data_IF_584090249098
#
_entry.id   IF_584090249098
#
_cell.length_a   1.000
_cell.length_b   1.000
_cell.length_c   1.000
_cell.angle_alpha   90.00
_cell.angle_beta   90.00
_cell.angle_gamma   90.00
#
_symmetry.space_group_name_H-M   'P 1'
#
loop_
_entity.id
_entity.type
_entity.pdbx_description
1 polymer ?
#
# COMPACT_ATOMS: atom_id res chain seq x y z
N UNK A 1 -2.66 35.69 -43.14
CA UNK A 1 -3.15 34.00 -42.57
C UNK A 1 -2.06 32.78 -42.53
N UNK A 2 -0.95 33.36 -43.01
CA UNK A 2 0.22 32.36 -42.52
C UNK A 2 0.91 32.67 -41.01
N UNK A 3 0.84 33.97 -40.59
CA UNK A 3 0.72 34.58 -39.47
C UNK A 3 -0.01 34.24 -38.48
N UNK A 4 -0.91 33.80 -38.56
CA UNK A 4 -2.06 33.31 -37.46
C UNK A 4 -2.09 31.77 -37.11
N UNK A 5 -1.88 30.92 -37.97
CA UNK A 5 -0.67 30.11 -37.61
C UNK A 5 0.63 29.85 -37.10
N UNK A 6 1.13 30.53 -37.71
CA UNK A 6 2.42 30.56 -36.46
C UNK A 6 2.48 30.91 -35.16
N UNK A 7 1.51 31.51 -34.95
CA UNK A 7 0.95 32.19 -33.38
C UNK A 7 0.08 31.09 -32.73
N UNK A 8 -0.59 30.53 -33.70
CA UNK A 8 -1.74 29.49 -32.77
C UNK A 8 -0.63 28.44 -32.70
N UNK A 9 0.08 27.73 -32.77
CA UNK A 9 0.86 26.80 -33.21
C UNK A 9 2.53 26.61 -32.62
N UNK A 10 2.30 28.45 -32.15
CA UNK A 10 3.63 28.80 -31.58
C UNK A 10 4.48 28.22 -32.41
N UNK A 11 4.82 28.67 -33.38
CA UNK A 11 6.26 27.86 -34.52
C UNK A 11 6.79 29.07 -35.06
N UNK A 12 7.48 29.19 -35.78
CA UNK A 12 8.45 30.57 -36.29
C UNK A 12 8.46 30.35 -37.87
N UNK A 13 8.08 29.21 -38.53
CA UNK A 13 8.01 28.77 -39.94
C UNK A 13 6.83 28.00 -40.11
N UNK A 14 6.51 28.11 -41.53
CA UNK A 14 5.27 27.69 -41.74
C UNK A 14 5.43 26.33 -41.94
N UNK A 15 6.92 25.99 -42.65
CA UNK A 15 7.08 24.18 -42.32
C UNK A 15 7.05 23.47 -41.00
N UNK A 16 7.01 24.50 -40.21
CA UNK A 16 6.71 23.60 -38.68
C UNK A 16 5.33 23.21 -38.29
N UNK A 17 4.26 24.24 -39.48
CA UNK A 17 3.07 23.78 -39.30
C UNK A 17 2.53 22.17 -38.79
N UNK A 18 2.90 21.65 -39.93
CA UNK A 18 2.31 20.08 -40.30
C UNK A 18 2.82 19.39 -39.14
N UNK A 19 4.05 19.65 -39.07
CA UNK A 19 5.12 18.47 -37.46
C UNK A 19 4.21 19.28 -36.34
N UNK A 20 3.69 19.91 -35.91
CA UNK A 20 3.03 20.36 -35.17
C UNK A 20 1.82 19.97 -34.89
N UNK A 21 1.30 20.28 -35.82
CA UNK A 21 0.14 19.87 -36.08
C UNK A 21 -0.08 18.32 -35.70
N UNK A 22 0.87 17.49 -36.18
CA UNK A 22 0.90 15.91 -36.09
C UNK A 22 0.93 15.73 -34.38
N UNK A 23 2.42 16.40 -34.16
CA UNK A 23 1.93 16.04 -32.75
C UNK A 23 0.98 16.71 -31.78
N UNK A 24 0.48 17.51 -32.23
CA UNK A 24 -0.89 17.43 -31.53
C UNK A 24 -1.80 16.29 -31.09
N UNK A 25 -2.29 16.07 -32.71
CA UNK A 25 -3.24 14.70 -32.76
C UNK A 25 -2.28 13.79 -31.99
N UNK A 26 -0.94 13.19 -32.34
CA UNK A 26 -0.75 12.14 -31.65
C UNK A 26 -0.91 12.11 -30.25
N UNK A 27 -0.35 13.26 -29.77
CA UNK A 27 -0.79 13.78 -27.63
C UNK A 27 -2.57 13.10 -27.90
N UNK A 28 -3.11 13.67 -28.51
CA UNK A 28 -4.68 13.98 -28.34
C UNK A 28 -5.12 12.30 -28.50
N UNK A 29 -4.21 11.52 -28.94
CA UNK A 29 -4.36 10.27 -29.53
C UNK A 29 -3.61 9.46 -28.11
N UNK A 30 -3.19 9.50 -27.65
CA UNK A 30 -2.08 9.29 -26.45
C UNK A 30 -2.94 9.60 -25.26
N UNK A 31 -3.33 10.54 -25.29
CA UNK A 31 -4.28 11.26 -23.80
C UNK A 31 -5.75 10.16 -24.01
N UNK A 32 -6.37 9.94 -25.04
CA UNK A 32 -7.46 9.66 -24.89
C UNK A 32 -7.45 8.20 -24.85
N UNK A 33 -6.40 7.38 -25.40
CA UNK A 33 -5.74 6.19 -25.01
C UNK A 33 -5.37 5.88 -23.48
N UNK A 34 -5.00 6.61 -23.38
CA UNK A 34 -4.79 6.48 -21.98
C UNK A 34 -5.48 6.79 -20.67
N UNK A 35 -6.93 7.71 -21.18
CA UNK A 35 -7.83 7.65 -20.40
C UNK A 35 -9.22 6.39 -20.18
N UNK A 36 -8.56 5.98 -21.17
CA UNK A 36 -9.52 4.89 -21.31
C UNK A 36 -9.04 3.61 -20.80
N UNK A 37 -7.89 3.63 -21.08
CA UNK A 37 -7.23 2.17 -20.61
C UNK A 37 -7.77 3.09 -19.19
N UNK A 38 -7.29 4.20 -17.91
CA UNK A 38 -7.96 4.17 -16.90
C UNK A 38 -9.26 3.82 -16.25
N UNK A 39 -9.92 3.91 -17.34
CA UNK A 39 -11.20 3.99 -17.23
C UNK A 39 -11.86 2.25 -17.00
N UNK A 40 -11.05 1.46 -18.20
CA UNK A 40 -11.23 -0.02 -18.04
C UNK A 40 -11.01 -0.44 -16.96
N UNK A 41 -9.35 -0.16 -16.45
CA UNK A 41 -8.87 -0.48 -14.60
C UNK A 41 -9.94 -0.07 -13.72
N UNK A 42 -9.99 0.95 -14.17
CA UNK A 42 -11.36 1.52 -12.60
C UNK A 42 -12.88 0.68 -12.89
N UNK A 43 -12.88 -0.29 -13.94
CA UNK A 43 -14.26 -0.34 -14.20
C UNK A 43 -15.54 0.43 -14.51
N UNK A 44 -14.83 1.79 -15.14
CA UNK A 44 -16.03 2.80 -15.51
C UNK A 44 -16.48 2.63 -16.47
N UNK A 45 -17.00 3.76 -17.39
CA UNK A 45 -17.85 4.02 -18.10
C UNK A 45 -17.37 4.45 -18.75
N UNK A 46 -17.37 4.26 -20.33
CA UNK A 46 -16.24 4.84 -21.28
C UNK A 46 -16.59 6.07 -21.42
N UNK A 47 -17.68 6.94 -21.16
CA UNK A 47 -17.99 8.16 -21.41
C UNK A 47 -18.06 8.76 -19.86
N UNK A 48 -17.48 8.20 -18.37
CA UNK A 48 -16.75 8.59 -17.06
C UNK A 48 -16.25 9.73 -17.82
N UNK A 49 -16.67 10.95 -16.78
CA UNK A 49 -15.98 12.37 -16.76
C UNK A 49 -14.66 12.25 -15.93
N UNK A 50 -13.45 13.13 -16.32
CA UNK A 50 -12.22 13.24 -15.81
C UNK A 50 -12.12 13.55 -14.31
N UNK A 51 -12.87 13.55 -13.49
CA UNK A 51 -13.09 14.00 -12.24
C UNK A 51 -13.72 12.83 -11.98
N UNK A 52 -14.55 12.11 -11.66
CA UNK A 52 -14.74 10.51 -11.63
C UNK A 52 -13.56 9.27 -11.75
N UNK A 53 -13.02 9.35 -12.36
CA UNK A 53 -12.04 8.89 -13.16
C UNK A 53 -10.74 9.12 -11.44
N UNK A 54 -10.38 10.94 -11.26
CA UNK A 54 -9.96 11.21 -10.23
C UNK A 54 -10.20 11.10 -8.71
N UNK A 55 -11.91 11.09 -8.74
CA UNK A 55 -12.28 10.84 -7.13
C UNK A 55 -12.11 9.27 -6.95
N UNK A 56 -12.34 8.04 -7.94
CA UNK A 56 -12.16 6.87 -7.79
C UNK A 56 -10.68 6.50 -7.25
N UNK A 57 -9.44 6.99 -8.12
CA UNK A 57 -8.06 6.84 -7.56
C UNK A 57 -8.06 7.71 -6.35
N UNK A 58 -8.69 8.63 -6.40
CA UNK A 58 -8.52 9.32 -4.71
C UNK A 58 -9.29 8.41 -3.56
N UNK A 59 -10.09 7.76 -4.26
CA UNK A 59 -10.56 6.89 -3.02
C UNK A 59 -10.36 5.21 -2.79
N UNK A 60 -9.60 4.67 -3.90
CA UNK A 60 -8.49 3.73 -3.95
C UNK A 60 -7.72 4.09 -2.90
N UNK A 61 -6.53 5.08 -3.50
CA UNK A 61 -5.54 5.54 -2.13
C UNK A 61 -5.73 6.13 -0.79
N UNK A 62 -7.14 5.94 -0.71
CA UNK A 62 -7.34 6.41 0.84
C UNK A 62 -8.51 5.08 1.39
N UNK A 63 -8.15 4.10 0.60
CA UNK A 63 -9.05 3.43 1.11
C UNK A 63 -7.89 2.58 1.95
N UNK A 64 -8.17 1.88 3.06
CA UNK A 64 -7.18 0.76 4.14
C UNK A 64 -7.52 -0.44 3.43
N UNK A 65 -8.22 -0.81 2.50
CA UNK A 65 -8.38 -2.00 2.03
C UNK A 65 -7.47 -2.52 0.60
N UNK A 66 -7.01 -1.73 0.29
CA UNK A 66 -5.80 -2.08 -1.03
C UNK A 66 -4.61 -2.50 -0.11
N UNK A 67 -4.22 -2.20 1.29
CA UNK A 67 -3.09 -2.47 1.71
C UNK A 67 -3.44 -4.17 1.99
N UNK A 68 -5.05 -4.43 1.55
CA UNK A 68 -4.89 -6.49 1.90
C UNK A 68 -4.43 -7.64 1.45
N UNK A 69 -2.61 -7.31 1.53
CA UNK A 69 -2.13 -7.86 0.87
C UNK A 69 -0.49 -7.93 1.68
N UNK A 70 -0.53 -8.46 2.81
CA UNK A 70 0.56 -8.82 3.68
C UNK A 70 1.80 -7.36 3.53
N UNK A 71 1.41 -6.26 4.03
CA UNK A 71 2.23 -5.26 4.91
C UNK A 71 1.99 -5.71 6.66
N UNK A 72 3.59 -5.37 6.80
CA UNK A 72 4.07 -5.54 7.96
C UNK A 72 3.71 -4.72 9.00
N UNK A 73 3.13 -3.33 8.50
CA UNK A 73 1.94 -2.49 9.51
C UNK A 73 0.84 -3.30 10.09
N UNK A 74 0.69 -4.25 9.82
CA UNK A 74 -0.55 -5.35 10.62
C UNK A 74 0.20 -5.93 11.68
N UNK A 75 1.05 -6.26 11.33
CA UNK A 75 1.38 -7.54 12.29
C UNK A 75 2.63 -7.00 13.38
N UNK A 76 2.86 -5.56 12.82
CA UNK A 76 4.02 -5.11 13.85
C UNK A 76 3.44 -3.64 14.51
N UNK A 77 1.81 -2.93 13.96
CA UNK A 77 1.24 -1.81 14.13
C UNK A 77 1.92 -0.80 14.34
N UNK A 78 2.74 -0.26 13.52
CA UNK A 78 3.51 0.90 13.43
C UNK A 78 3.87 0.93 12.29
N UNK A 79 3.87 2.23 11.38
CA UNK A 79 4.30 2.36 10.16
C UNK A 79 5.40 3.31 9.80
N UNK A 80 6.14 3.51 10.98
CA UNK A 80 7.29 4.41 10.80
C UNK A 80 8.33 3.38 11.40
N UNK A 81 9.43 3.92 10.31
CA UNK A 81 10.76 2.69 9.94
C UNK A 81 11.48 3.03 11.76
N UNK A 82 11.36 4.08 12.01
CA UNK A 82 12.07 3.97 13.42
C UNK A 82 11.34 3.23 14.52
N UNK A 83 10.52 3.77 14.52
CA UNK A 83 9.53 2.48 15.19
C UNK A 83 9.47 1.31 15.23
N UNK A 84 9.63 0.26 13.91
CA UNK A 84 9.86 -0.42 13.76
C UNK A 84 11.61 -1.41 13.81
N UNK A 85 12.57 -0.32 13.72
CA UNK A 85 13.54 -0.52 14.97
C UNK A 85 14.23 -0.49 15.77
N UNK A 86 13.16 0.21 16.61
CA UNK A 86 13.04 0.20 18.11
C UNK A 86 12.30 -0.97 18.83
N UNK A 87 11.12 -1.60 18.10
CA UNK A 87 10.94 -2.84 18.35
C UNK A 87 11.47 -3.96 18.36
N UNK A 88 12.32 -4.23 17.05
CA UNK A 88 13.51 -4.80 16.64
C UNK A 88 14.21 -4.96 17.82
N UNK A 89 14.68 -3.96 18.47
CA UNK A 89 16.11 -3.99 19.58
C UNK A 89 15.07 -4.02 20.64
N UNK A 90 14.45 -4.02 20.76
CA UNK A 90 13.27 -4.03 22.16
C UNK A 90 13.18 -6.03 22.29
N UNK A 91 12.53 -6.55 20.84
CA UNK A 91 12.71 -7.95 21.26
C UNK A 91 14.11 -8.67 20.95
N UNK A 92 14.80 -8.02 20.31
CA UNK A 92 16.46 -8.56 20.91
C UNK A 92 16.80 -8.54 22.27
N UNK A 93 16.41 -7.64 23.17
CA UNK A 93 17.23 -7.86 24.51
C UNK A 93 15.81 -8.48 25.08
N UNK A 94 14.32 -8.28 25.21
CA UNK A 94 13.58 -9.07 25.94
C UNK A 94 12.71 -10.70 25.48
N UNK A 95 13.28 -10.71 24.66
CA UNK A 95 12.41 -12.46 23.65
C UNK A 95 13.85 -13.45 24.25
N UNK A 96 15.09 -13.26 24.31
CA UNK A 96 15.58 -14.36 25.22
C UNK A 96 15.65 -14.63 26.59
N UNK A 97 15.28 -13.35 27.35
CA UNK A 97 15.04 -14.08 28.59
C UNK A 97 13.21 -14.48 28.77
N UNK A 98 12.64 -13.94 28.40
CA UNK A 98 11.03 -14.63 28.10
C UNK A 98 11.35 -15.93 27.37
N UNK A 99 11.37 -15.86 26.73
CA UNK A 99 11.85 -17.31 26.06
C UNK A 99 12.33 -18.47 27.24
N UNK A 100 13.42 -17.90 27.92
CA UNK A 100 13.98 -19.07 28.27
C UNK A 100 13.16 -19.55 29.82
N UNK A 101 12.53 -18.04 30.27
CA UNK A 101 11.40 -18.10 31.12
C UNK A 101 10.29 -19.03 30.91
N UNK A 102 9.93 -19.03 29.78
CA UNK A 102 8.55 -19.85 29.10
C UNK A 102 9.08 -21.47 29.17
N UNK A 103 10.18 -21.54 28.47
CA UNK A 103 10.73 -22.80 28.95
C UNK A 103 11.23 -23.35 29.60
N UNK A 104 11.76 -22.82 31.15
CA UNK A 104 12.05 -23.54 32.34
C UNK A 104 10.49 -23.87 32.76
N UNK A 105 9.16 -22.77 32.52
CA UNK A 105 7.84 -23.19 33.05
C UNK A 105 7.32 -24.43 32.48
N UNK A 106 7.72 -24.60 30.94
CA UNK A 106 6.98 -25.46 30.07
C UNK A 106 7.87 -26.60 30.84
N UNK A 107 8.89 -27.19 31.29
CA UNK A 107 9.66 -28.11 31.63
C UNK A 107 9.58 -28.62 33.02
N UNK A 108 8.99 -27.53 33.98
CA UNK A 108 8.66 -27.40 35.39
C UNK A 108 7.23 -28.07 35.84
N UNK A 109 6.34 -28.01 34.87
CA UNK A 109 5.16 -27.86 34.46
C UNK A 109 5.03 -29.17 33.60
N UNK A 110 5.63 -30.16 33.14
CA UNK A 110 6.12 -30.98 32.32
C UNK A 110 4.88 -30.99 30.93
N UNK A 111 4.81 -29.84 30.45
CA UNK A 111 4.28 -29.28 29.21
C UNK A 111 4.82 -29.02 27.80
N UNK A 112 4.13 -29.53 26.81
CA UNK A 112 4.59 -29.06 25.56
C UNK A 112 4.55 -27.75 24.94
N UNK A 113 3.00 -27.40 25.25
CA UNK A 113 2.59 -26.45 24.79
C UNK A 113 2.79 -24.95 25.95
N UNK A 114 3.09 -23.56 25.21
CA UNK A 114 2.45 -22.37 25.75
C UNK A 114 0.64 -22.23 26.19
N UNK A 115 -0.08 -22.32 25.76
CA UNK A 115 -1.45 -22.55 26.30
C UNK A 115 -1.64 -23.85 26.82
N UNK A 116 -0.88 -24.81 27.10
CA UNK A 116 -1.22 -25.72 28.59
C UNK A 116 -0.87 -24.97 29.90
N UNK A 117 0.12 -24.31 29.91
CA UNK A 117 0.67 -23.32 31.42
C UNK A 117 -0.55 -22.71 32.50
N UNK A 118 -1.29 -22.14 31.75
CA UNK A 118 -2.11 -21.78 32.31
C UNK A 118 -3.35 -22.80 33.08
N UNK A 119 -3.86 -23.78 32.16
CA UNK A 119 -4.58 -24.73 32.67
C UNK A 119 -3.87 -25.54 33.90
N UNK A 120 -3.10 -25.82 33.68
CA UNK A 120 -1.64 -26.84 35.23
C UNK A 120 -1.75 -26.22 35.64
N UNK A 121 -1.20 -24.93 36.04
CA UNK A 121 -1.27 -23.60 36.97
C UNK A 121 -2.52 -23.41 38.08
N UNK A 122 -3.59 -23.46 37.35
CA UNK A 122 -4.61 -23.51 37.72
C UNK A 122 -5.15 -24.85 38.70
N UNK A 123 -4.47 -26.01 38.26
CA UNK A 123 -5.50 -27.23 38.73
C UNK A 123 -4.26 -27.51 39.53
N UNK A 124 -3.21 -27.00 39.98
CA UNK A 124 -2.00 -26.49 40.84
C UNK A 124 -2.51 -26.09 42.03
N UNK A 125 -3.16 -24.79 41.91
CA UNK A 125 -3.44 -23.86 42.86
C UNK A 125 -4.59 -24.62 43.32
N UNK A 126 -5.43 -24.71 42.49
CA UNK A 126 -6.73 -25.81 43.24
C UNK A 126 -6.69 -27.18 44.46
N UNK A 127 -5.34 -27.65 44.05
CA UNK A 127 -4.79 -28.86 44.69
C UNK A 127 -3.76 -28.55 46.09
N UNK A 128 -3.62 -27.14 46.21
CA UNK A 128 -2.31 -26.55 47.30
C UNK A 128 -3.90 -25.81 48.15
N UNK A 129 -4.68 -25.17 47.91
CA UNK A 129 -6.05 -24.60 48.69
C UNK A 129 -6.19 -26.11 49.28
#
# INVERSE_FOLDING_TARGET
MVSHFQKLFDITSLSGVYPRMNEVYTRLGEMTNAMRNLRDILALDDRAPLSEVVNQIASLVNSPEATSGHEPHVLLGTSDIDSIILKVKEHAVFFPAFYFLVQELLQTLDVDRLDDIMPVLRSLKSRAE
#
